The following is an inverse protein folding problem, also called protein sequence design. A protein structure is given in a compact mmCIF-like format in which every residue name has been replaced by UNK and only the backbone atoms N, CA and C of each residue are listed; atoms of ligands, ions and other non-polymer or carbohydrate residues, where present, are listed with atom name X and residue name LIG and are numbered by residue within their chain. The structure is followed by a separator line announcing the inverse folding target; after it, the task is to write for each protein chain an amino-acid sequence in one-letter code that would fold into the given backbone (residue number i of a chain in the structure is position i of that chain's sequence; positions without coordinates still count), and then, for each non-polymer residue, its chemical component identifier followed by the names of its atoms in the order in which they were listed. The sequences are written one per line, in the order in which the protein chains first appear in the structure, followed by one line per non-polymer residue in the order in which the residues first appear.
data_IF_504513211385
#
_entry.id   IF_504513211385
#
_cell.length_a   1.000
_cell.length_b   1.000
_cell.length_c   1.000
_cell.angle_alpha   90.00
_cell.angle_beta   90.00
_cell.angle_gamma   90.00
#
_symmetry.space_group_name_H-M   'P 1'
#
loop_
_entity.id
_entity.type
_entity.pdbx_description
1 polymer ?
#
# COMPACT_ATOMS: atom_id res chain seq x y z
N UNK A 1 3.46 -14.51 -12.24
CA UNK A 1 2.24 -13.91 -12.59
C UNK A 1 1.91 -12.81 -11.57
N UNK A 2 1.68 -11.75 -12.41
CA UNK A 2 0.99 -10.37 -11.92
C UNK A 2 -0.29 -10.22 -11.68
N UNK A 3 -0.47 -10.03 -10.26
CA UNK A 3 -2.08 -9.59 -10.12
C UNK A 3 -2.11 -8.32 -8.86
N UNK A 4 -3.55 -7.65 -9.19
CA UNK A 4 -3.63 -6.53 -8.30
C UNK A 4 -4.01 -7.82 -6.83
N UNK A 5 -3.58 -6.79 -5.57
CA UNK A 5 -3.36 -8.18 -4.40
C UNK A 5 -4.25 -7.04 -3.45
N UNK A 6 -4.13 -5.58 -3.49
CA UNK A 6 -4.44 -4.81 -2.19
C UNK A 6 -4.67 -3.19 -2.89
N UNK A 7 -5.47 -2.48 -1.79
CA UNK A 7 -5.71 -0.85 -2.38
C UNK A 7 -5.31 -0.44 -0.90
N UNK A 8 -4.33 0.18 -0.69
CA UNK A 8 -3.86 1.94 0.23
C UNK A 8 -4.17 2.83 0.15
N UNK A 9 -5.02 3.86 0.67
CA UNK A 9 -5.28 4.54 1.05
C UNK A 9 -4.20 5.61 1.73
N UNK A 10 -3.38 6.18 1.44
CA UNK A 10 -2.22 7.47 1.95
C UNK A 10 -2.68 8.18 2.18
N UNK A 11 -2.38 8.74 3.77
CA UNK A 11 -3.06 10.12 4.24
C UNK A 11 -1.71 10.69 5.06
N UNK A 12 -2.07 11.99 5.61
CA UNK A 12 -1.04 13.16 6.37
C UNK A 12 -1.67 11.92 7.95
N UNK A 13 -2.83 11.85 8.14
CA UNK A 13 -3.22 11.48 9.46
C UNK A 13 -4.19 10.32 9.29
N UNK A 14 -3.42 8.99 9.16
CA UNK A 14 -4.21 7.78 9.50
C UNK A 14 -5.36 7.76 10.06
N UNK A 15 -5.17 8.27 11.64
CA UNK A 15 -6.48 8.19 12.89
C UNK A 15 -7.73 8.84 12.48
N UNK A 16 -7.47 9.79 11.69
CA UNK A 16 -8.67 10.53 11.08
C UNK A 16 -9.39 9.61 9.51
N UNK A 17 -8.45 9.02 8.87
CA UNK A 17 -9.23 8.32 8.08
C UNK A 17 -9.78 7.02 8.57
N UNK A 18 -8.88 6.15 9.48
CA UNK A 18 -9.98 5.24 9.67
C UNK A 18 -10.91 5.57 10.66
N UNK A 19 -10.95 6.80 11.49
CA UNK A 19 -12.56 7.46 11.88
C UNK A 19 -13.62 7.20 10.54
N UNK A 20 -13.00 7.80 9.77
CA UNK A 20 -13.84 8.39 8.59
C UNK A 20 -14.31 7.16 7.79
N UNK A 21 -13.47 6.49 7.80
CA UNK A 21 -13.98 4.96 6.99
C UNK A 21 -14.59 3.92 7.77
N UNK A 22 -14.29 3.54 8.74
CA UNK A 22 -15.15 3.19 9.79
C UNK A 22 -16.60 3.50 10.16
N UNK A 23 -16.62 4.64 10.34
CA UNK A 23 -18.23 5.45 10.06
C UNK A 23 -18.98 5.25 9.43
N UNK A 24 -17.99 5.55 8.16
CA UNK A 24 -18.99 5.48 6.72
C UNK A 24 -19.30 3.87 6.01
N UNK A 25 -18.71 3.27 6.32
CA UNK A 25 -19.04 2.06 5.42
C UNK A 25 -19.09 0.82 6.70
N UNK A 26 -18.71 1.38 8.13
CA UNK A 26 -18.83 0.00 9.22
C UNK A 26 -18.09 -1.00 9.10
N UNK A 27 -16.76 -0.37 8.26
CA UNK A 27 -15.33 -1.38 8.39
C UNK A 27 -15.13 -1.44 9.55
N UNK A 28 -13.84 -2.42 9.46
CA UNK A 28 -13.12 -2.87 10.64
C UNK A 28 -12.27 -2.32 10.19
N UNK A 29 -11.50 -1.51 10.85
CA UNK A 29 -10.14 -0.88 10.72
C UNK A 29 -9.08 -1.17 11.88
N UNK A 30 -8.15 -1.67 11.58
CA UNK A 30 -7.01 -1.86 13.35
C UNK A 30 -5.83 -1.57 12.64
N UNK A 31 -5.02 -0.80 13.74
CA UNK A 31 -3.79 -0.04 13.78
C UNK A 31 -2.83 -1.35 13.63
N UNK A 32 -1.96 -1.56 12.98
CA UNK A 32 -0.82 -2.45 13.03
C UNK A 32 0.17 -2.01 13.18
N UNK A 33 0.69 -1.86 14.57
CA UNK A 33 1.88 -1.40 15.33
C UNK A 33 3.17 -2.48 14.05
N UNK A 34 3.32 -1.96 13.00
CA UNK A 34 4.70 -2.82 12.55
C UNK A 34 5.88 -2.02 12.73
N UNK A 35 6.80 -2.50 12.86
CA UNK A 35 8.12 -0.98 13.38
C UNK A 35 8.44 0.12 12.56
N UNK A 36 7.96 0.90 12.53
CA UNK A 36 8.39 2.61 12.01
C UNK A 36 7.65 2.52 10.91
N UNK A 37 6.40 2.53 10.57
CA UNK A 37 5.59 2.57 9.62
C UNK A 37 3.93 2.17 10.44
N UNK A 38 3.24 3.30 10.59
CA UNK A 38 1.83 3.43 10.89
C UNK A 38 0.55 3.72 9.94
N UNK A 39 0.06 1.91 10.10
CA UNK A 39 -0.42 1.12 8.91
C UNK A 39 -1.54 0.63 9.79
N UNK A 40 -2.92 0.72 8.90
CA UNK A 40 -3.85 0.10 9.20
C UNK A 40 -4.69 -0.90 8.49
N UNK A 41 -5.00 -2.04 9.00
CA UNK A 41 -5.60 -3.31 7.93
C UNK A 41 -6.91 -2.97 8.15
N UNK A 42 -7.48 -2.76 6.68
CA UNK A 42 -9.12 -2.56 6.49
C UNK A 42 -9.68 -4.26 6.43
N UNK A 43 -10.56 -4.55 7.01
CA UNK A 43 -11.57 -5.61 6.57
C UNK A 43 -12.70 -4.84 6.10
N UNK A 44 -13.00 -5.63 5.03
CA UNK A 44 -14.21 -4.79 3.93
C UNK A 44 -15.24 -5.54 4.33
N UNK A 45 -15.31 -6.82 4.79
CA UNK A 45 -16.63 -8.04 5.32
C UNK A 45 -15.83 -8.54 6.96
N UNK A 46 -17.18 -8.62 7.64
CA UNK A 46 -16.89 -8.86 9.07
C UNK A 46 -15.95 -10.47 8.61
N UNK A 47 -15.13 -11.29 9.77
CA UNK A 47 -14.62 -11.87 9.99
C UNK A 47 -13.26 -12.30 8.70
N UNK A 48 -13.28 -11.19 7.58
CA UNK A 48 -13.10 -11.37 6.48
C UNK A 48 -11.45 -10.98 7.09
N UNK A 49 -10.49 -11.51 5.46
CA UNK A 49 -9.12 -10.97 5.38
C UNK A 49 -9.20 -9.70 5.50
N UNK A 50 -7.65 -9.14 6.09
CA UNK A 50 -7.14 -7.26 4.74
C UNK A 50 -7.60 -7.26 3.66
N UNK A 51 -8.34 -6.46 3.01
CA UNK A 51 -7.79 -6.35 1.47
C UNK A 51 -7.98 -4.86 0.95
N UNK A 52 -7.66 -3.79 2.20
CA UNK A 52 -7.11 -2.79 1.88
C UNK A 52 -6.50 -2.29 2.97
N UNK A 53 -5.90 -0.95 3.17
CA UNK A 53 -5.39 -0.39 4.17
C UNK A 53 -5.50 1.16 3.93
N UNK A 54 -4.60 1.78 5.29
CA UNK A 54 -4.53 3.37 5.39
C UNK A 54 -2.97 3.22 5.61
N UNK A 55 -2.38 4.11 5.01
CA UNK A 55 -0.94 4.62 5.06
C UNK A 55 -0.68 5.94 5.73
N UNK A 56 -0.32 5.84 6.63
CA UNK A 56 -0.04 7.25 7.44
C UNK A 56 1.26 7.74 6.38
N UNK A 57 0.98 9.30 6.48
CA UNK A 57 1.92 9.52 5.76
C UNK A 57 2.15 10.80 6.54
N UNK A 58 2.48 11.61 7.45
CA UNK A 58 3.10 13.07 7.65
C UNK A 58 2.99 13.88 7.12
N UNK A 59 4.01 13.86 6.54
CA UNK A 59 4.95 14.44 5.45
C UNK A 59 4.49 14.32 3.77
N UNK A 60 3.56 13.26 3.61
CA UNK A 60 3.08 12.86 2.40
C UNK A 60 1.99 13.65 1.99
N UNK A 61 1.38 13.03 0.71
CA UNK A 61 0.12 13.47 -0.28
C UNK A 61 -1.21 12.41 -0.02
N UNK A 62 -2.36 13.15 -0.04
CA UNK A 62 -3.08 12.07 -0.09
C UNK A 62 -2.82 11.19 -1.53
N UNK A 63 -3.22 10.01 -1.66
CA UNK A 63 -3.62 8.95 -2.90
C UNK A 63 -3.62 7.50 -2.75
N UNK A 64 -4.20 6.92 -3.26
CA UNK A 64 -5.05 5.98 -3.34
C UNK A 64 -3.90 4.85 -4.33
N UNK A 65 -3.41 3.84 -3.73
CA UNK A 65 -2.64 3.20 -4.83
C UNK A 65 -2.98 1.63 -4.63
N UNK A 66 -2.86 1.42 -6.05
CA UNK A 66 -3.04 -0.52 -6.28
C UNK A 66 -1.31 -0.92 -6.31
N UNK A 67 -1.89 -1.59 -5.53
CA UNK A 67 -0.62 -3.27 -4.97
C UNK A 67 -1.36 -4.08 -6.37
N UNK A 68 0.15 -4.53 -6.90
CA UNK A 68 0.80 -5.65 -7.84
C UNK A 68 1.37 -6.29 -7.03
N UNK A 69 0.78 -7.87 -6.70
CA UNK A 69 1.75 -9.14 -6.03
C UNK A 69 2.45 -9.61 -7.67
N UNK A 70 4.34 -9.83 -7.37
CA UNK A 70 4.75 -10.22 -8.26
C UNK A 70 5.53 -11.28 -7.78
N UNK A 71 6.06 -11.95 -8.41
CA UNK A 71 7.32 -13.45 -8.39
C UNK A 71 8.62 -12.88 -7.59
N UNK A 72 8.83 -11.63 -8.24
CA UNK A 72 10.15 -11.37 -8.20
C UNK A 72 10.08 -9.76 -8.36
N UNK A 73 9.93 -9.20 -6.87
CA UNK A 73 10.18 -7.77 -6.87
C UNK A 73 11.06 -6.78 -7.53
N UNK A 74 12.72 -7.09 -7.26
CA UNK A 74 13.53 -6.53 -7.60
C UNK A 74 13.93 -6.79 -9.35
N UNK A 75 13.19 -7.93 -9.75
CA UNK A 75 13.69 -8.07 -11.33
C UNK A 75 12.39 -6.81 -11.64
N UNK A 76 11.18 -7.08 -10.91
CA UNK A 76 10.09 -6.22 -11.53
C UNK A 76 10.34 -4.45 -11.35
N UNK A 77 11.29 -4.07 -10.36
CA UNK A 77 11.21 -2.83 -10.34
C UNK A 77 12.66 -2.29 -11.14
N UNK A 78 13.34 -3.34 -11.48
CA UNK A 78 14.10 -3.52 -12.58
C UNK A 78 13.82 -2.85 -13.72
N UNK A 79 13.04 -3.95 -14.46
CA UNK A 79 12.22 -3.90 -15.62
C UNK A 79 11.50 -2.49 -15.19
N UNK A 80 10.77 -1.81 -14.28
CA UNK A 80 9.72 -0.37 -14.29
C UNK A 80 11.12 0.08 -14.53
N UNK A 81 12.07 0.35 -13.86
CA UNK A 81 13.37 1.36 -14.13
C UNK A 81 13.49 1.39 -15.84
N UNK A 82 13.71 0.91 -16.31
CA UNK A 82 13.84 0.35 -17.60
C UNK A 82 12.74 1.24 -18.59
N UNK A 83 11.30 1.18 -18.42
CA UNK A 83 10.37 1.66 -18.88
C UNK A 83 10.12 3.14 -18.70
N UNK A 84 10.87 3.84 -17.98
CA UNK A 84 10.70 4.35 -17.52
C UNK A 84 10.20 5.21 -16.39
N UNK A 85 9.17 4.39 -15.22
CA UNK A 85 9.00 4.30 -14.51
C UNK A 85 10.16 5.19 -13.03
N UNK A 86 9.65 6.08 -12.12
CA UNK A 86 10.31 6.58 -11.20
C UNK A 86 9.98 5.21 -9.85
N UNK A 87 11.21 5.71 -9.30
CA UNK A 87 10.91 4.46 -7.94
C UNK A 87 11.05 5.37 -6.91
N UNK A 88 10.17 5.54 -5.93
CA UNK A 88 9.79 6.50 -4.56
C UNK A 88 10.40 5.75 -3.82
N UNK A 89 9.98 4.42 -3.20
CA UNK A 89 10.57 3.38 -2.99
C UNK A 89 11.06 2.71 -3.35
N UNK A 90 11.95 2.15 -3.19
CA UNK A 90 12.74 0.85 -3.39
C UNK A 90 12.55 0.02 -2.95
N UNK A 91 12.48 -1.43 -3.08
CA UNK A 91 12.49 -2.91 -2.83
C UNK A 91 12.70 -2.79 -1.13
N UNK A 92 11.88 -2.77 -0.35
CA UNK A 92 12.15 -3.23 0.85
C UNK A 92 11.31 -4.01 1.85
N UNK A 93 11.81 -5.07 2.39
CA UNK A 93 11.49 -5.69 3.56
C UNK A 93 10.92 -5.22 4.60
N UNK A 94 9.65 -5.39 5.05
CA UNK A 94 8.71 -4.53 6.10
C UNK A 94 8.09 -5.26 7.12
N UNK A 95 8.67 -5.73 8.15
CA UNK A 95 7.77 -6.81 8.93
C UNK A 95 7.86 -8.19 7.94
N UNK A 96 6.76 -8.63 8.04
CA UNK A 96 7.05 -9.92 6.84
C UNK A 96 6.52 -9.33 5.12
N UNK A 97 6.03 -8.34 5.21
CA UNK A 97 5.79 -7.42 3.82
C UNK A 97 7.03 -7.04 2.86
N UNK A 98 7.36 -7.54 2.33
CA UNK A 98 7.98 -7.08 0.80
C UNK A 98 7.52 -6.39 -0.06
N UNK A 99 7.73 -4.86 -0.22
CA UNK A 99 7.11 -3.97 -1.30
C UNK A 99 7.90 -3.27 -1.96
N UNK A 100 7.58 -2.13 -2.89
CA UNK A 100 8.16 -1.21 -3.71
C UNK A 100 7.19 -0.29 -3.89
N UNK A 101 7.36 1.18 -4.07
CA UNK A 101 6.57 2.33 -5.11
C UNK A 101 6.80 2.76 -5.87
N UNK A 102 6.01 2.60 -6.87
CA UNK A 102 6.86 3.21 -8.30
C UNK A 102 5.91 3.93 -8.59
N UNK A 103 6.62 4.97 -9.36
CA UNK A 103 5.59 5.85 -10.31
C UNK A 103 5.75 5.33 -11.53
N UNK A 104 4.50 5.24 -12.55
CA UNK A 104 4.07 4.75 -13.74
C UNK A 104 4.69 6.28 -14.29
N UNK A 105 4.95 6.25 -16.40
CA UNK A 105 5.19 6.98 -17.05
C UNK A 105 4.23 8.52 -16.68
N UNK A 106 2.90 8.43 -16.66
CA UNK A 106 1.99 9.43 -16.42
C UNK A 106 1.36 9.79 -14.62
N UNK A 107 2.67 9.34 -13.74
CA UNK A 107 3.00 9.87 -12.17
C UNK A 107 1.68 9.12 -11.56
N UNK A 108 1.17 7.60 -11.99
CA UNK A 108 0.16 7.01 -10.94
C UNK A 108 1.02 6.50 -10.05
N UNK A 109 0.76 6.55 -8.79
CA UNK A 109 1.37 5.53 -7.82
C UNK A 109 1.19 3.98 -7.70
N UNK A 110 1.91 3.14 -8.40
CA UNK A 110 1.57 1.81 -8.30
C UNK A 110 2.61 1.16 -7.02
N UNK A 111 1.94 0.48 -6.15
CA UNK A 111 2.45 -0.63 -5.24
C UNK A 111 2.79 -2.10 -5.57
N UNK A 112 4.17 -2.28 -5.90
CA UNK A 112 4.53 -3.95 -5.88
C UNK A 112 4.48 -4.59 -4.65
N UNK A 113 4.52 -5.80 -4.62
CA UNK A 113 4.41 -6.67 -3.63
C UNK A 113 5.14 -8.12 -4.34
N UNK A 114 5.55 -8.85 -3.41
CA UNK A 114 6.02 -10.20 -3.47
C UNK A 114 5.32 -11.28 -1.86
N UNK A 115 4.52 -12.12 -2.68
CA UNK A 115 4.59 -13.58 -1.96
C UNK A 115 5.65 -13.78 -1.26
#
# INVERSE_FOLDING_TARGET
MARIKHIEIAGRNGEQLKKFYAELFDWQIERKDVSGFDYYDIKTEPGGKPTAGIRHEPEGKAELVVYIEVDDLEKTVARAKKLNANVRIPPMLYGELTFALIEDPEGNPIGLTQA
#
